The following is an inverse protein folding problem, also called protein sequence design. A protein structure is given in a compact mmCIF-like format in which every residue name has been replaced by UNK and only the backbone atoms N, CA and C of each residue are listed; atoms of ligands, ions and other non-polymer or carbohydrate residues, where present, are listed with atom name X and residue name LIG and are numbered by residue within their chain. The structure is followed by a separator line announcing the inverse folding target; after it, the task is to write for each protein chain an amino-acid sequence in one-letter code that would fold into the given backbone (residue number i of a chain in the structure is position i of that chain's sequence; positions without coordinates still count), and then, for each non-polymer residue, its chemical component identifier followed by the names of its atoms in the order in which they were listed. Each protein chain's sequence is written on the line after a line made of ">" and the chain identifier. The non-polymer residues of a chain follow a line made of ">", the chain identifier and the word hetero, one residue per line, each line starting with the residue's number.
data_IF_629112066056
#
_entry.id   IF_629112066056
#
_cell.length_a   1.000
_cell.length_b   1.000
_cell.length_c   1.000
_cell.angle_alpha   90.00
_cell.angle_beta   90.00
_cell.angle_gamma   90.00
#
_symmetry.space_group_name_H-M   'P 1'
#
loop_
_entity.id
_entity.type
_entity.pdbx_description
1 polymer ?
#
# COMPACT_ATOMS: atom_id res chain seq x y z
N UNK A 1 16.50 43.15 21.64
CA UNK A 1 16.88 41.40 20.94
C UNK A 1 15.78 40.50 20.91
N UNK A 2 15.48 40.69 20.10
CA UNK A 2 14.20 40.00 19.56
C UNK A 2 13.76 39.36 18.29
N UNK A 3 15.01 38.85 17.50
CA UNK A 3 15.06 38.49 16.30
C UNK A 3 15.00 37.16 16.22
N UNK A 4 15.64 35.88 16.88
CA UNK A 4 16.54 35.16 16.66
C UNK A 4 15.72 33.75 17.24
N UNK A 5 14.60 33.95 17.60
CA UNK A 5 13.79 32.64 18.14
C UNK A 5 13.08 32.04 16.90
N UNK A 6 11.93 33.06 15.94
CA UNK A 6 11.45 32.06 15.02
C UNK A 6 12.29 31.67 13.42
N UNK A 7 13.73 31.37 13.91
CA UNK A 7 14.19 30.66 12.60
C UNK A 7 14.43 29.29 12.82
N UNK A 8 14.50 28.93 14.08
CA UNK A 8 14.70 27.62 14.19
C UNK A 8 13.70 26.15 14.31
N UNK A 9 11.83 27.08 14.47
CA UNK A 9 10.97 25.97 13.94
C UNK A 9 11.16 26.46 12.59
N UNK A 10 11.01 27.27 12.01
CA UNK A 10 11.41 27.11 10.02
C UNK A 10 12.12 25.85 9.62
N UNK A 11 13.41 26.32 10.24
CA UNK A 11 14.26 25.18 9.49
C UNK A 11 14.31 23.79 9.98
N UNK A 12 13.21 23.75 11.00
CA UNK A 12 13.34 21.95 11.33
C UNK A 12 12.08 21.79 10.62
N UNK A 13 11.54 22.31 9.96
CA UNK A 13 10.53 21.70 9.38
C UNK A 13 10.68 21.40 7.87
N UNK A 14 11.96 21.93 7.50
CA UNK A 14 12.61 21.75 6.23
C UNK A 14 13.35 20.49 6.21
N UNK A 15 12.63 19.55 6.18
CA UNK A 15 13.44 17.84 6.02
C UNK A 15 12.70 16.84 5.70
N UNK A 16 11.39 16.92 5.42
CA UNK A 16 10.60 16.28 5.22
C UNK A 16 11.16 15.13 3.55
N UNK A 17 11.72 14.48 3.60
CA UNK A 17 12.15 14.06 2.20
C UNK A 17 11.01 13.77 1.63
N UNK A 18 11.01 14.52 -0.11
CA UNK A 18 9.71 14.09 -0.52
C UNK A 18 9.92 12.69 -1.16
N UNK A 19 10.49 11.56 -0.57
CA UNK A 19 10.55 10.58 -0.84
C UNK A 19 9.60 9.82 -0.34
N UNK A 20 9.62 9.93 1.27
CA UNK A 20 8.26 9.81 1.83
C UNK A 20 6.66 10.08 1.70
N UNK A 21 6.89 11.48 1.38
CA UNK A 21 5.57 12.27 0.70
C UNK A 21 4.08 11.03 0.05
N UNK A 22 5.06 10.40 -0.67
CA UNK A 22 4.59 9.37 -1.76
C UNK A 22 3.74 8.29 -0.77
N UNK A 23 4.94 7.72 -0.07
CA UNK A 23 4.54 6.68 0.91
C UNK A 23 3.16 6.74 1.29
N UNK A 24 2.98 8.37 2.82
CA UNK A 24 1.96 8.70 3.03
C UNK A 24 0.95 9.04 2.26
N UNK A 25 0.87 9.53 1.26
CA UNK A 25 -0.30 9.79 0.32
C UNK A 25 -0.88 8.86 0.19
N UNK A 26 -0.28 7.61 -0.41
CA UNK A 26 -0.59 6.37 -0.91
C UNK A 26 -1.02 5.79 0.19
N UNK A 27 -0.95 5.70 1.36
CA UNK A 27 -1.40 5.15 2.36
C UNK A 27 -2.84 5.64 3.03
N UNK A 28 -2.93 6.96 3.26
CA UNK A 28 -3.73 7.88 3.24
C UNK A 28 -5.11 7.56 1.97
N UNK A 29 -4.80 7.32 0.80
CA UNK A 29 -5.65 6.94 -0.64
C UNK A 29 -6.31 5.77 -0.27
N UNK A 30 -4.87 4.68 0.38
CA UNK A 30 -5.66 3.26 0.40
C UNK A 30 -6.73 2.89 1.74
N UNK A 31 -6.71 4.07 2.80
CA UNK A 31 -7.04 4.13 3.97
C UNK A 31 -8.62 4.11 3.62
N UNK A 32 -8.73 5.88 2.96
CA UNK A 32 -10.17 6.04 2.40
C UNK A 32 -11.21 5.06 1.15
N UNK A 33 -9.80 4.09 0.44
CA UNK A 33 -10.57 4.01 -0.30
C UNK A 33 -11.04 2.16 0.87
N UNK A 34 -10.39 1.90 1.89
CA UNK A 34 -10.95 0.92 3.03
C UNK A 34 -12.14 0.92 3.15
N UNK A 35 -12.31 2.30 4.19
CA UNK A 35 -13.18 3.06 4.80
C UNK A 35 -14.52 3.11 3.94
N UNK A 36 -14.35 3.86 2.71
CA UNK A 36 -15.39 4.16 1.60
C UNK A 36 -16.23 2.64 1.31
N UNK A 37 -15.14 1.64 0.80
CA UNK A 37 -15.44 -0.03 -0.07
C UNK A 37 -15.80 -0.69 1.20
N UNK A 38 -16.61 -0.20 1.98
CA UNK A 38 -17.06 -0.81 3.22
C UNK A 38 -18.57 -1.87 2.68
N UNK A 39 -18.94 -1.39 1.71
CA UNK A 39 -19.67 -2.32 0.42
C UNK A 39 -19.18 -3.33 0.56
N UNK A 40 -20.28 -4.61 0.63
CA UNK A 40 -20.36 -6.40 0.78
C UNK A 40 -20.54 -6.44 -0.62
N UNK A 41 -19.46 -6.96 -1.20
CA UNK A 41 -19.46 -7.69 -2.62
C UNK A 41 -19.64 -9.35 -2.34
N UNK A 42 -20.64 -9.99 -3.30
CA UNK A 42 -20.94 -11.56 -3.52
C UNK A 42 -19.89 -11.54 -4.54
N UNK A 43 -19.07 -12.62 -4.12
CA UNK A 43 -18.34 -13.51 -4.77
C UNK A 43 -18.87 -15.10 -4.96
N UNK A 44 -18.53 -15.14 -6.23
CA UNK A 44 -18.86 -16.42 -7.00
C UNK A 44 -17.48 -16.73 -7.33
N UNK A 45 -16.66 -17.68 -6.86
CA UNK A 45 -15.51 -18.54 -7.37
C UNK A 45 -15.42 -19.85 -7.26
N UNK A 46 -15.22 -20.64 -8.31
CA UNK A 46 -14.97 -21.91 -8.77
C UNK A 46 -16.94 -22.71 -7.84
N UNK A 47 -16.83 -22.94 -6.45
CA UNK A 47 -17.55 -23.22 -5.73
C UNK A 47 -17.86 -22.56 -4.60
N UNK A 48 -17.45 -21.29 -4.34
CA UNK A 48 -17.22 -20.84 -3.19
C UNK A 48 -18.19 -19.47 -3.33
N UNK A 49 -18.66 -19.50 -2.14
CA UNK A 49 -20.15 -18.41 -2.53
C UNK A 49 -19.30 -17.60 -1.22
N UNK A 50 -19.04 -16.05 -1.03
CA UNK A 50 -18.36 -15.60 -0.01
C UNK A 50 -18.98 -14.02 -0.46
N UNK A 51 -19.21 -13.57 0.89
CA UNK A 51 -19.87 -12.11 0.86
C UNK A 51 -18.88 -11.49 1.45
N UNK A 52 -17.68 -10.73 1.22
CA UNK A 52 -17.06 -9.60 2.07
C UNK A 52 -16.62 -8.50 1.38
N UNK A 53 -16.80 -7.30 2.16
CA UNK A 53 -16.09 -6.18 1.69
C UNK A 53 -15.03 -6.19 0.59
N UNK A 54 -15.36 -4.99 -0.54
CA UNK A 54 -14.76 -5.02 -1.63
C UNK A 54 -13.34 -5.04 -1.89
N UNK A 55 -12.95 -3.87 -0.44
CA UNK A 55 -11.72 -4.04 -0.40
C UNK A 55 -10.55 -4.75 0.30
N UNK A 56 -11.38 -6.32 0.65
CA UNK A 56 -10.82 -7.33 1.30
C UNK A 56 -10.32 -8.03 0.20
N UNK A 57 -11.38 -8.10 -1.08
CA UNK A 57 -11.02 -9.03 -2.19
C UNK A 57 -9.86 -8.13 -2.85
N UNK A 58 -9.68 -6.79 -2.92
CA UNK A 58 -8.45 -6.40 -3.77
C UNK A 58 -7.72 -6.67 -3.41
N UNK A 59 -7.24 -6.34 -1.63
CA UNK A 59 -6.11 -6.53 -0.95
C UNK A 59 -5.75 -8.31 -1.19
N UNK A 60 -6.67 -9.12 -1.36
CA UNK A 60 -6.31 -10.56 -1.46
C UNK A 60 -5.56 -10.70 -2.81
N UNK A 61 -5.99 -10.22 -3.99
CA UNK A 61 -5.86 -10.36 -5.11
C UNK A 61 -4.54 -9.88 -5.43
N UNK A 62 -4.03 -8.55 -4.82
CA UNK A 62 -2.96 -7.93 -4.86
C UNK A 62 -1.89 -8.87 -4.20
N UNK A 63 -2.03 -9.56 -3.07
CA UNK A 63 -1.19 -10.11 -2.32
C UNK A 63 -1.30 -11.46 -3.44
N UNK A 64 -1.84 -12.08 -3.95
CA UNK A 64 -1.84 -13.52 -4.45
C UNK A 64 -1.20 -12.99 -5.78
N UNK A 65 -1.56 -12.13 -6.44
CA UNK A 65 -0.35 -11.14 -7.84
C UNK A 65 0.35 -10.97 -7.46
N UNK A 66 1.32 -10.48 -6.03
CA UNK A 66 2.46 -10.52 -5.51
C UNK A 66 3.03 -11.65 -5.42
N UNK A 67 2.64 -12.55 -4.80
CA UNK A 67 3.31 -14.06 -4.28
C UNK A 67 3.72 -14.58 -5.90
N UNK A 68 2.44 -14.97 -6.75
CA UNK A 68 3.12 -15.06 -8.16
C UNK A 68 4.33 -14.71 -8.37
N UNK A 69 4.25 -13.43 -8.48
CA UNK A 69 5.44 -13.30 -8.88
C UNK A 69 7.04 -12.87 -8.30
N UNK A 70 6.52 -13.36 -7.06
CA UNK A 70 7.82 -13.48 -6.03
C UNK A 70 8.41 -15.29 -6.37
N UNK A 71 7.27 -15.92 -6.88
CA UNK A 71 7.73 -17.21 -6.60
C UNK A 71 8.26 -17.43 -8.32
N UNK A 72 7.48 -17.26 -9.73
CA UNK A 72 8.00 -17.10 -10.59
C UNK A 72 9.52 -16.47 -10.49
N UNK A 73 10.06 -15.28 -9.49
CA UNK A 73 11.14 -14.71 -9.65
C UNK A 73 12.52 -15.79 -9.08
N UNK A 74 11.85 -17.03 -7.89
CA UNK A 74 12.70 -17.69 -7.35
C UNK A 74 12.94 -18.66 -8.56
N UNK A 75 11.83 -18.88 -9.13
CA UNK A 75 11.95 -20.13 -10.38
C UNK A 75 12.95 -19.91 -11.22
N UNK A 76 13.11 -18.61 -11.66
CA UNK A 76 13.90 -17.88 -13.00
C UNK A 76 15.41 -17.63 -12.14
N UNK A 77 15.55 -17.53 -11.23
CA UNK A 77 16.58 -17.24 -10.28
C UNK A 77 17.30 -18.53 -9.93
N UNK A 78 16.28 -19.57 -9.87
CA UNK A 78 17.28 -20.85 -9.62
C UNK A 78 17.95 -21.60 -10.85
N UNK A 79 16.65 -21.19 -12.54
CA UNK A 79 17.62 -21.71 -14.07
C UNK A 79 18.10 -21.34 -14.36
N UNK A 80 19.01 -19.65 -13.67
CA UNK A 80 19.99 -19.21 -14.18
C UNK A 80 21.61 -19.33 -13.24
N UNK A 81 21.54 -20.43 -12.25
CA UNK A 81 22.31 -21.01 -11.41
C UNK A 81 22.72 -22.51 -11.15
N UNK A 82 21.93 -22.92 -12.37
CA UNK A 82 22.44 -23.79 -13.00
C UNK A 82 22.89 -24.04 -14.52
#
# INVERSE_FOLDING_TARGET
>A
MEGAQHSSASERLKKIDPKYFGGVTSLVVFLLFVFQNTEKAQVEFLWLDITMPLFLLLLLTFVLAYLIVLLVQRLNRKRRSS
#
